data_IF_559557990946
#
_entry.id   IF_559557990946
#
_cell.length_a   1.000
_cell.length_b   1.000
_cell.length_c   1.000
_cell.angle_alpha   90.00
_cell.angle_beta   90.00
_cell.angle_gamma   90.00
#
_symmetry.space_group_name_H-M   'P 1'
#
loop_
_entity.id
_entity.type
_entity.pdbx_description
1 polymer ?
#
# COMPACT_ATOMS: atom_id res chain seq x y z
N UNK A 1 -5.27 6.91 -47.44
CA UNK A 1 -4.24 6.00 -46.71
C UNK A 1 -5.03 5.10 -46.55
N UNK A 2 -4.57 3.78 -46.20
CA UNK A 2 -5.35 2.63 -45.47
C UNK A 2 -5.99 2.97 -43.98
N UNK A 3 -7.28 2.43 -44.07
CA UNK A 3 -8.19 3.22 -42.61
C UNK A 3 -7.02 2.56 -41.42
N UNK A 4 -6.33 1.54 -41.31
CA UNK A 4 -5.72 0.60 -40.40
C UNK A 4 -4.69 1.19 -39.94
N UNK A 5 -3.97 2.28 -40.90
CA UNK A 5 -2.34 2.50 -40.73
C UNK A 5 -2.63 4.16 -39.61
N UNK A 6 -3.88 4.51 -40.15
CA UNK A 6 -4.48 5.82 -39.43
C UNK A 6 -5.16 5.82 -37.95
N UNK A 7 -5.59 4.25 -37.89
CA UNK A 7 -5.75 3.89 -36.27
C UNK A 7 -4.05 3.55 -35.77
N UNK A 8 -3.49 2.96 -36.69
CA UNK A 8 -1.85 2.88 -35.75
C UNK A 8 -1.40 4.66 -35.60
N UNK A 9 -1.48 5.55 -36.24
CA UNK A 9 -1.13 6.60 -36.05
C UNK A 9 -2.00 7.20 -34.68
N UNK A 10 -3.18 6.98 -34.51
CA UNK A 10 -4.03 7.78 -33.33
C UNK A 10 -3.47 7.11 -31.96
N UNK A 11 -3.30 6.20 -32.03
CA UNK A 11 -2.59 4.87 -31.17
C UNK A 11 -1.43 5.25 -30.97
N UNK A 12 -0.32 5.32 -32.17
CA UNK A 12 1.35 6.09 -31.30
C UNK A 12 0.97 7.70 -30.68
N UNK A 13 -0.29 8.82 -31.43
CA UNK A 13 -0.34 9.73 -30.70
C UNK A 13 -0.58 9.82 -29.57
N UNK A 14 -1.76 9.02 -29.08
CA UNK A 14 -2.35 8.35 -27.89
C UNK A 14 -0.85 7.69 -26.85
N UNK A 15 -0.30 7.15 -27.15
CA UNK A 15 0.84 6.70 -26.45
C UNK A 15 1.86 7.57 -25.95
N UNK A 16 1.93 8.22 -26.95
CA UNK A 16 3.20 9.46 -26.72
C UNK A 16 2.86 10.78 -25.89
N UNK A 17 1.12 10.86 -26.02
CA UNK A 17 0.68 12.00 -24.84
C UNK A 17 0.84 11.13 -23.39
N UNK A 18 -0.11 9.72 -23.32
CA UNK A 18 0.30 8.71 -22.18
C UNK A 18 1.52 8.94 -21.56
N UNK A 19 2.91 8.70 -22.42
CA UNK A 19 3.71 8.50 -21.47
C UNK A 19 4.80 9.83 -21.88
N UNK A 20 4.07 10.80 -21.72
CA UNK A 20 4.77 12.30 -21.69
C UNK A 20 3.93 12.75 -20.77
N UNK A 21 2.43 12.17 -20.01
CA UNK A 21 2.01 12.76 -19.10
C UNK A 21 2.72 12.04 -17.84
N UNK A 22 3.10 10.52 -17.86
CA UNK A 22 4.10 9.76 -16.94
C UNK A 22 4.70 10.30 -16.60
N UNK A 23 6.00 10.63 -17.82
CA UNK A 23 6.84 10.58 -17.29
C UNK A 23 7.43 12.27 -17.15
N UNK A 24 6.21 13.25 -16.81
CA UNK A 24 5.95 14.28 -15.94
C UNK A 24 6.48 14.09 -14.30
N UNK A 25 7.26 14.73 -13.33
CA UNK A 25 7.28 14.53 -12.57
C UNK A 25 5.92 15.16 -11.89
N UNK A 26 4.74 14.45 -11.71
CA UNK A 26 3.93 14.51 -10.55
C UNK A 26 4.28 14.74 -9.46
N UNK A 27 3.13 15.71 -8.60
CA UNK A 27 3.20 15.30 -7.05
C UNK A 27 3.13 14.19 -6.37
N UNK A 28 3.81 13.72 -5.49
CA UNK A 28 3.31 11.92 -4.74
C UNK A 28 2.08 12.20 -4.72
N UNK A 29 1.33 12.88 -4.44
CA UNK A 29 -0.45 12.70 -3.68
C UNK A 29 -1.05 12.82 -5.19
N UNK A 30 -0.86 13.04 -6.15
CA UNK A 30 -1.78 12.66 -7.68
C UNK A 30 -0.76 11.85 -7.88
N UNK A 31 -0.03 11.53 -8.31
CA UNK A 31 1.14 9.97 -8.64
C UNK A 31 -0.01 8.88 -7.77
N UNK A 32 0.29 9.12 -6.59
CA UNK A 32 -0.13 7.98 -6.06
C UNK A 32 -2.04 7.58 -6.37
N UNK A 33 -2.87 8.84 -6.75
CA UNK A 33 -3.85 8.33 -6.45
C UNK A 33 -4.06 7.84 -8.29
N UNK A 34 -3.84 8.57 -9.11
CA UNK A 34 -3.67 7.79 -10.59
C UNK A 34 -2.94 6.48 -10.34
N UNK A 35 -2.10 6.21 -10.04
CA UNK A 35 -1.41 5.05 -10.02
C UNK A 35 -2.51 3.72 -9.27
N UNK A 36 -3.04 4.31 -7.79
CA UNK A 36 -4.38 3.61 -7.37
C UNK A 36 -5.70 3.09 -8.36
N UNK A 37 -6.09 4.30 -8.98
CA UNK A 37 -6.51 4.50 -9.70
C UNK A 37 -6.69 3.47 -10.96
N UNK A 38 -5.27 3.23 -11.12
CA UNK A 38 -5.06 2.27 -12.82
C UNK A 38 -5.12 1.28 -12.48
N UNK A 39 -4.54 0.86 -10.85
CA UNK A 39 -4.15 -0.25 -10.27
C UNK A 39 -5.59 -1.56 -9.69
N UNK A 40 -6.84 -0.13 -9.40
CA UNK A 40 -7.60 -1.28 -8.58
C UNK A 40 -8.71 -1.37 -9.29
N UNK A 41 -8.55 -0.31 -10.88
CA UNK A 41 -9.86 0.01 -11.50
C UNK A 41 -10.02 -1.42 -12.69
N UNK A 42 -11.10 -2.02 -12.67
CA UNK A 42 -11.33 -3.28 -13.60
C UNK A 42 -11.47 -2.86 -15.06
N UNK A 43 -11.98 -1.62 -15.36
CA UNK A 43 -11.80 -1.13 -16.40
C UNK A 43 -10.08 -1.20 -17.26
N UNK A 44 -9.24 -0.93 -16.41
CA UNK A 44 -7.66 -0.96 -16.54
C UNK A 44 -7.26 -2.28 -17.11
N UNK A 45 -7.70 -3.40 -16.02
CA UNK A 45 -7.35 -4.79 -16.77
C UNK A 45 -8.06 -4.79 -18.24
N UNK A 46 -9.16 -4.65 -18.51
CA UNK A 46 -9.79 -4.60 -19.65
C UNK A 46 -9.01 -4.44 -21.04
N UNK A 47 -8.86 -2.61 -20.35
CA UNK A 47 -7.77 -1.89 -21.07
C UNK A 47 -6.50 -2.61 -21.65
N UNK A 48 -5.89 -2.77 -20.74
CA UNK A 48 -4.39 -3.63 -20.83
C UNK A 48 -4.47 -4.87 -21.64
N UNK A 49 -5.60 -5.57 -21.39
CA UNK A 49 -6.27 -6.73 -22.26
C UNK A 49 -6.44 -6.44 -23.99
N UNK A 50 -7.22 -5.37 -24.01
CA UNK A 50 -7.46 -4.96 -25.32
C UNK A 50 -6.38 -4.59 -25.97
N UNK A 51 -5.14 -3.50 -25.31
CA UNK A 51 -4.22 -3.16 -25.84
C UNK A 51 -3.11 -4.21 -26.36
N UNK A 52 -2.65 -5.65 -25.34
CA UNK A 52 -2.24 -6.82 -25.93
C UNK A 52 -2.98 -6.99 -26.93
N UNK A 53 -3.96 -7.01 -27.07
CA UNK A 53 -4.53 -8.21 -28.39
C UNK A 53 -4.46 -6.62 -29.64
N UNK A 54 -4.34 -5.83 -29.50
CA UNK A 54 -4.31 -4.77 -30.70
C UNK A 54 -2.56 -4.59 -30.50
N UNK A 55 -1.61 -4.58 -30.11
CA UNK A 55 -0.36 -5.14 -29.88
C UNK A 55 0.03 -5.74 -31.22
N UNK A 56 -0.84 -7.38 -31.15
CA UNK A 56 -0.32 -8.36 -31.90
C UNK A 56 -0.82 -7.87 -33.25
N UNK A 57 -1.83 -6.88 -33.49
CA UNK A 57 -2.48 -6.57 -34.51
C UNK A 57 -1.50 -5.55 -35.33
N UNK A 58 -0.92 -4.84 -34.77
CA UNK A 58 0.33 -3.59 -34.75
C UNK A 58 1.26 -4.51 -35.51
N UNK A 59 1.83 -6.06 -34.79
CA UNK A 59 2.96 -6.50 -34.94
C UNK A 59 2.99 -7.19 -36.60
N UNK A 60 1.45 -7.09 -36.91
CA UNK A 60 1.03 -7.96 -38.08
C UNK A 60 1.09 -7.02 -38.98
N UNK A 61 0.85 -5.91 -38.81
CA UNK A 61 1.09 -4.95 -40.18
C UNK A 61 2.44 -4.38 -40.40
N UNK A 62 2.86 -4.65 -38.85
CA UNK A 62 4.17 -4.29 -39.29
C UNK A 62 5.36 -5.27 -39.88
N UNK A 63 5.11 -6.65 -40.04
CA UNK A 63 5.33 -7.79 -40.47
C UNK A 63 5.30 -7.50 -42.27
N UNK A 64 3.69 -7.14 -42.46
CA UNK A 64 3.17 -6.76 -43.55
C UNK A 64 4.10 -5.39 -44.07
N UNK A 65 4.43 -4.38 -43.51
CA UNK A 65 5.08 -3.26 -43.89
C UNK A 65 6.72 -3.55 -44.25
N UNK A 66 7.23 -4.76 -43.52
CA UNK A 66 8.47 -5.27 -43.92
C UNK A 66 8.53 -6.01 -45.41
N UNK A 67 7.87 -6.83 -45.56
CA UNK A 67 7.14 -7.55 -47.12
C UNK A 67 6.90 -6.22 -48.30
N UNK A 68 6.19 -5.12 -47.50
CA UNK A 68 6.13 -4.03 -48.50
C UNK A 68 7.18 -3.55 -48.83
N UNK A 69 8.08 -3.40 -47.89
CA UNK A 69 9.82 -2.65 -48.06
C UNK A 69 10.84 -3.88 -49.32
N UNK A 70 10.73 -5.16 -48.65
CA UNK A 70 11.53 -6.12 -48.75
C UNK A 70 11.15 -6.18 -50.78
N UNK A 71 10.20 -6.08 -51.18
CA UNK A 71 9.42 -6.44 -52.32
C UNK A 71 9.88 -5.52 -53.19
N UNK A 72 11.83 -5.92 -53.68
CA UNK A 72 12.03 -5.53 -55.01
C UNK A 72 11.34 -5.93 -56.12
N UNK A 73 11.21 -5.15 -56.44
CA UNK A 73 10.05 -5.24 -58.19
C UNK A 73 11.19 -5.14 -58.84
N UNK A 74 11.47 -5.83 -59.93
CA UNK A 74 12.14 -6.21 -60.82
C UNK A 74 12.44 -4.24 -61.77
N UNK A 75 13.54 -3.83 -62.33
CA UNK A 75 12.86 -2.58 -63.29
C UNK A 75 12.29 -2.76 -63.95
N UNK A 76 11.41 -2.02 -64.67
CA UNK A 76 10.47 -1.60 -65.41
C UNK A 76 10.91 -0.84 -66.67
N UNK A 77 10.77 -1.11 -67.92
CA UNK A 77 11.66 -0.60 -69.05
C UNK A 77 10.56 0.89 -69.20
N UNK A 78 9.19 1.09 -68.34
CA UNK A 78 8.61 2.25 -69.09
C UNK A 78 8.29 3.25 -67.53
N UNK A 79 8.51 4.71 -68.33
CA UNK A 79 8.51 5.92 -66.98
C UNK A 79 7.68 6.00 -66.44
N UNK A 80 6.46 5.66 -66.62
CA UNK A 80 5.28 6.01 -65.70
C UNK A 80 5.29 4.83 -64.50
N UNK A 81 5.45 3.44 -65.25
CA UNK A 81 5.27 2.76 -64.46
C UNK A 81 6.68 2.86 -63.29
N UNK A 82 7.63 3.28 -62.96
CA UNK A 82 8.63 3.54 -62.51
C UNK A 82 8.12 4.48 -61.27
N UNK A 83 7.59 5.54 -61.78
CA UNK A 83 7.01 6.83 -60.87
C UNK A 83 5.94 6.20 -59.85
N UNK A 84 5.28 5.43 -60.09
CA UNK A 84 4.26 4.58 -59.09
C UNK A 84 4.92 3.93 -58.40
N UNK A 85 5.66 2.85 -59.10
CA UNK A 85 6.59 1.84 -57.91
C UNK A 85 7.63 2.75 -56.57
N UNK A 86 8.09 4.21 -57.03
CA UNK A 86 8.65 5.03 -56.39
C UNK A 86 7.54 5.22 -55.16
N UNK A 87 6.36 5.67 -54.96
CA UNK A 87 5.33 6.42 -54.82
C UNK A 87 4.66 5.30 -53.83
N UNK A 88 4.82 3.79 -54.31
CA UNK A 88 4.34 2.86 -53.41
C UNK A 88 5.79 2.44 -51.95
N UNK A 89 6.82 2.74 -52.77
CA UNK A 89 8.12 2.56 -51.60
C UNK A 89 7.91 3.56 -50.99
N UNK A 90 8.00 4.48 -50.96
CA UNK A 90 7.41 5.88 -49.88
C UNK A 90 6.14 5.57 -49.20
N UNK A 91 5.60 5.17 -49.35
CA UNK A 91 4.05 4.15 -48.58
C UNK A 91 4.63 3.43 -47.70
N UNK A 92 5.04 2.11 -48.19
CA UNK A 92 5.50 1.83 -47.54
C UNK A 92 6.80 1.59 -46.48
N UNK A 93 7.75 2.70 -46.44
CA UNK A 93 8.67 3.03 -45.97
C UNK A 93 7.92 3.69 -44.42
N UNK A 94 7.04 4.58 -44.96
CA UNK A 94 6.40 5.62 -43.72
C UNK A 94 5.51 4.75 -43.23
N UNK A 95 4.83 3.77 -43.29
CA UNK A 95 3.47 2.53 -42.68
C UNK A 95 4.73 1.92 -41.88
N UNK A 96 5.81 1.25 -42.64
CA UNK A 96 7.16 0.63 -41.07
C UNK A 96 7.63 1.15 -40.68
N UNK A 97 7.88 2.53 -40.12
CA UNK A 97 8.24 3.68 -39.37
C UNK A 97 7.41 3.51 -38.29
N UNK A 98 5.66 4.15 -38.44
CA UNK A 98 4.53 4.44 -37.95
C UNK A 98 4.58 2.74 -37.00
N UNK A 99 4.62 1.74 -37.76
CA UNK A 99 4.25 0.36 -37.08
C UNK A 99 5.54 0.36 -36.55
N UNK A 100 6.56 0.46 -36.37
CA UNK A 100 7.20 0.03 -35.80
C UNK A 100 7.91 0.51 -34.18
N UNK A 101 7.21 2.41 -34.66
CA UNK A 101 7.58 2.98 -33.66
C UNK A 101 6.57 2.65 -32.27
N UNK A 102 5.41 2.63 -32.78
CA UNK A 102 3.99 2.23 -32.22
C UNK A 102 4.12 0.86 -31.76
N UNK A 103 5.28 -0.79 -32.27
CA UNK A 103 5.01 -1.52 -31.44
C UNK A 103 6.50 -0.93 -30.54
N UNK A 104 7.27 -0.23 -30.60
CA UNK A 104 8.31 0.07 -29.72
C UNK A 104 7.91 0.56 -28.35
N UNK A 105 6.97 1.46 -28.52
CA UNK A 105 6.38 2.17 -27.35
C UNK A 105 5.68 1.60 -26.78
N UNK A 106 4.97 0.53 -27.08
CA UNK A 106 3.74 -0.65 -26.25
C UNK A 106 4.47 -0.94 -24.91
N UNK A 107 5.97 -1.95 -25.28
CA UNK A 107 6.71 -2.84 -24.04
C UNK A 107 6.70 -1.52 -23.36
N UNK A 108 7.21 -0.73 -23.45
CA UNK A 108 8.09 0.49 -23.37
C UNK A 108 7.28 1.55 -21.95
N UNK A 109 5.86 1.56 -22.49
CA UNK A 109 4.98 2.01 -21.72
C UNK A 109 4.32 1.10 -20.50
N UNK A 110 4.25 -0.40 -21.02
CA UNK A 110 3.83 -0.79 -19.83
C UNK A 110 4.88 -1.65 -18.76
N UNK A 111 6.38 -1.34 -19.12
CA UNK A 111 7.36 -1.70 -18.35
C UNK A 111 7.16 -0.91 -17.30
N UNK A 112 7.10 0.79 -17.83
CA UNK A 112 6.95 1.91 -16.85
C UNK A 112 5.96 2.15 -15.87
N UNK A 113 4.82 1.91 -16.22
CA UNK A 113 3.69 1.73 -15.75
C UNK A 113 3.80 0.92 -14.67
N UNK A 114 4.41 -0.11 -14.95
CA UNK A 114 4.43 -1.97 -14.05
C UNK A 114 5.56 -1.50 -12.87
N UNK A 115 6.88 -0.66 -13.28
CA UNK A 115 7.62 -0.04 -12.74
C UNK A 115 7.18 1.26 -11.62
N UNK A 116 6.19 1.84 -12.30
CA UNK A 116 5.83 2.99 -11.25
C UNK A 116 5.03 3.09 -10.15
N UNK A 117 4.11 1.55 -10.59
CA UNK A 117 3.17 1.01 -9.62
C UNK A 117 3.89 0.67 -8.46
N UNK A 118 4.85 -0.77 -8.79
CA UNK A 118 5.80 -1.09 -7.71
C UNK A 118 7.02 -0.28 -6.84
N UNK A 119 6.87 1.15 -7.43
CA UNK A 119 8.12 2.24 -6.45
C UNK A 119 6.72 2.77 -5.95
N UNK A 120 5.92 2.99 -6.03
CA UNK A 120 4.57 3.21 -5.12
C UNK A 120 4.02 2.67 -3.90
N UNK A 121 4.25 1.11 -4.64
CA UNK A 121 3.99 0.19 -3.54
C UNK A 121 5.07 0.18 -2.43
N UNK A 122 6.21 0.01 -2.76
CA UNK A 122 7.39 -0.12 -2.23
C UNK A 122 7.58 1.66 -1.21
N UNK A 123 7.12 2.46 -1.51
CA UNK A 123 7.58 3.62 -0.62
C UNK A 123 6.08 3.53 0.52
N UNK A 124 4.86 3.45 0.21
CA UNK A 124 3.94 2.71 1.20
C UNK A 124 4.23 2.02 1.82
N UNK A 125 4.76 0.74 1.70
CA UNK A 125 4.89 -0.44 2.76
C UNK A 125 6.50 0.59 3.39
N UNK A 126 7.33 0.67 3.06
CA UNK A 126 8.38 1.33 4.03
C UNK A 126 8.06 2.07 4.60
N UNK A 127 6.84 2.95 4.33
CA UNK A 127 6.30 4.04 5.72
C UNK A 127 5.18 3.37 6.61
N UNK A 128 4.39 2.35 6.20
CA UNK A 128 4.41 1.37 7.37
C UNK A 128 4.86 1.06 7.72
N UNK A 129 5.78 0.28 7.56
CA UNK A 129 7.39 -0.30 7.98
C UNK A 129 7.40 0.77 9.04
N UNK A 130 7.55 1.79 8.76
CA UNK A 130 8.47 3.10 9.98
C UNK A 130 7.75 3.35 10.92
N UNK A 131 6.34 3.37 10.26
CA UNK A 131 5.16 3.69 11.49
C UNK A 131 5.06 2.35 12.67
N UNK A 132 5.24 0.98 11.81
CA UNK A 132 4.98 -0.31 12.80
C UNK A 132 6.49 0.03 13.56
N UNK A 133 7.69 0.04 13.02
CA UNK A 133 8.90 -0.17 14.14
C UNK A 133 9.16 1.42 15.14
N UNK A 134 8.50 2.62 15.02
CA UNK A 134 8.49 3.45 15.51
C UNK A 134 7.69 3.09 16.88
N UNK A 135 6.22 2.46 16.32
CA UNK A 135 5.13 2.57 17.68
C UNK A 135 5.55 1.34 18.34
N UNK A 136 6.49 0.36 17.89
CA UNK A 136 6.79 -1.20 18.53
C UNK A 136 7.84 -0.57 19.66
N UNK A 137 8.99 0.23 18.75
CA UNK A 137 9.77 0.74 19.50
C UNK A 137 9.39 2.02 20.13
N UNK A 138 8.31 2.86 20.45
CA UNK A 138 7.28 3.55 21.75
C UNK A 138 6.71 2.42 22.68
N UNK A 139 6.83 1.30 22.52
CA UNK A 139 5.70 -0.22 23.07
C UNK A 139 6.81 -0.59 24.05
N UNK A 140 7.73 -0.19 23.33
CA UNK A 140 9.11 -1.19 24.08
C UNK A 140 9.56 -0.20 25.20
N UNK A 141 9.43 0.88 24.98
CA UNK A 141 10.24 2.09 26.09
C UNK A 141 9.30 1.81 27.10
N UNK A 142 7.73 1.67 26.76
CA UNK A 142 6.67 1.79 27.66
C UNK A 142 7.05 0.95 28.69
N UNK A 143 7.30 -0.46 28.03
CA UNK A 143 7.45 -1.86 29.14
C UNK A 143 8.56 -1.92 29.77
N UNK A 144 9.71 -0.99 29.10
CA UNK A 144 10.45 -0.78 30.01
C UNK A 144 10.92 0.17 31.08
N UNK A 145 9.65 1.18 31.19
CA UNK A 145 9.26 1.76 31.86
C UNK A 145 8.71 1.57 33.30
N UNK A 146 7.52 0.99 32.34
CA UNK A 146 6.52 -0.06 33.67
C UNK A 146 6.94 -0.72 34.09
N UNK A 147 8.52 -1.41 33.56
CA UNK A 147 9.57 -2.77 34.41
C UNK A 147 9.90 -2.20 35.28
N UNK A 148 10.48 -0.84 35.28
CA UNK A 148 11.35 0.03 36.36
C UNK A 148 10.73 0.69 37.27
N UNK A 149 9.27 0.53 37.49
CA UNK A 149 8.37 0.83 38.23
C UNK A 149 8.26 0.03 38.96
N UNK A 150 7.91 -1.25 38.35
CA UNK A 150 7.88 -3.13 38.88
C UNK A 150 8.05 -3.01 40.37
N UNK A 151 9.46 -3.03 41.01
CA UNK A 151 9.83 -2.78 41.93
C UNK A 151 9.64 -1.52 43.13
N UNK A 152 9.10 -0.65 43.13
CA UNK A 152 8.10 0.27 43.81
C UNK A 152 7.15 -0.33 44.21
N UNK A 153 6.77 -0.48 43.18
CA UNK A 153 4.98 -0.80 43.64
C UNK A 153 4.98 -2.14 44.31
N UNK A 154 5.71 -3.17 43.86
CA UNK A 154 6.31 -4.37 44.71
C UNK A 154 6.45 -3.96 46.31
N UNK A 155 6.93 -3.02 46.66
CA UNK A 155 7.54 -2.54 47.88
C UNK A 155 6.30 -1.43 48.66
N UNK A 156 5.59 -1.06 47.61
CA UNK A 156 3.88 -0.43 48.59
C UNK A 156 3.47 -1.57 48.43
N UNK A 157 2.72 -2.69 47.81
CA UNK A 157 2.10 -3.47 47.99
C UNK A 157 2.98 -4.66 49.25
N UNK A 158 3.75 -4.63 49.44
CA UNK A 158 4.07 -5.14 50.56
C UNK A 158 4.20 -4.59 52.00
N UNK A 159 4.06 -3.16 51.64
CA UNK A 159 3.85 -2.27 52.78
C UNK A 159 2.05 -2.13 53.28
N UNK A 160 1.46 -2.12 52.24
CA UNK A 160 0.17 -1.83 52.50
C UNK A 160 -0.49 -3.34 52.83
N UNK A 161 0.12 -4.34 52.46
CA UNK A 161 -0.09 -5.84 53.31
C UNK A 161 0.06 -5.62 54.56
N UNK A 162 1.69 -5.58 55.20
CA UNK A 162 1.37 -5.39 56.73
C UNK A 162 0.80 -4.64 57.07
N UNK A 163 0.45 -3.39 56.30
CA UNK A 163 -0.24 -2.30 57.68
C UNK A 163 -1.88 -2.82 57.50
N UNK A 164 -2.42 -3.85 56.34
CA UNK A 164 -3.51 -3.87 56.23
C UNK A 164 -3.56 -5.49 57.49
N UNK A 165 -2.54 -5.99 57.46
CA UNK A 165 -2.39 -7.57 58.45
C UNK A 165 -2.23 -6.58 60.15
N UNK A 166 -1.54 -5.54 60.46
CA UNK A 166 -1.40 -5.30 62.02
C UNK A 166 -2.89 -4.23 61.73
N UNK A 167 -3.50 -3.68 60.51
CA UNK A 167 -4.94 -3.47 61.57
C UNK A 167 -5.99 -4.66 61.39
N UNK A 168 -5.85 -5.11 60.98
CA UNK A 168 -6.61 -6.80 61.02
C UNK A 168 -6.43 -7.16 62.92
N UNK A 169 -5.24 -6.99 63.02
CA UNK A 169 -4.60 -7.76 64.63
C UNK A 169 -5.33 -6.88 65.33
N UNK A 170 -5.07 -5.21 65.36
CA UNK A 170 -5.29 -4.34 66.08
C UNK A 170 -7.33 -4.64 66.10
N UNK A 171 -7.98 -4.13 65.29
CA UNK A 171 -9.55 -5.14 64.78
C UNK A 171 -10.08 -5.93 65.74
N UNK A 172 -9.05 -7.23 65.77
CA UNK A 172 -9.20 -8.68 66.61
C UNK A 172 -8.47 -8.22 67.84
N UNK A 173 -8.06 -7.25 68.42
CA UNK A 173 -7.79 -7.04 69.89
C UNK A 173 -8.41 -6.07 70.31
N UNK A 174 -9.11 -5.30 69.73
CA UNK A 174 -10.34 -4.05 70.05
C UNK A 174 -11.42 -4.67 69.99
N UNK A 175 -12.01 -5.81 69.40
CA UNK A 175 -12.98 -6.47 69.47
C UNK A 175 -13.15 -7.51 70.96
N UNK A 176 -11.84 -8.14 71.02
CA UNK A 176 -11.74 -8.79 72.11
C UNK A 176 -11.95 -7.94 72.98
N UNK A 177 -11.36 -6.75 73.68
CA UNK A 177 -11.38 -5.87 74.14
C UNK A 177 -12.73 -5.37 74.78
N UNK A 178 -13.42 -5.05 73.92
CA UNK A 178 -14.87 -4.83 73.76
C UNK A 178 -15.65 -5.62 74.58
N UNK A 179 -15.48 -7.16 74.09
CA UNK A 179 -15.99 -8.25 74.60
C UNK A 179 -15.63 -8.29 76.32
N UNK A 180 -14.51 -8.22 76.81
CA UNK A 180 -14.03 -8.41 77.69
C UNK A 180 -14.65 -6.99 78.39
N UNK A 181 -14.53 -5.66 78.22
CA UNK A 181 -15.49 -4.83 78.90
C UNK A 181 -17.21 -4.82 78.99
N UNK A 182 -17.42 -5.40 77.85
CA UNK A 182 -19.07 -5.85 78.20
C UNK A 182 -19.74 -6.91 79.20
N UNK A 183 -18.54 -8.14 79.44
CA UNK A 183 -18.56 -8.99 80.11
C UNK A 183 -18.18 -8.33 81.44
N UNK A 184 -17.40 -7.62 81.54
CA UNK A 184 -17.24 -6.86 82.97
C UNK A 184 -18.55 -5.81 83.70
N UNK A 185 -19.02 -5.33 82.35
CA UNK A 185 -19.86 -4.28 82.53
C UNK A 185 -21.25 -5.50 82.98
N UNK A 186 -21.44 -6.70 82.29
CA UNK A 186 -22.62 -7.60 82.35
C UNK A 186 -22.37 -8.32 83.95
N UNK A 187 -21.32 -8.65 84.49
CA UNK A 187 -21.03 -9.35 86.02
C UNK A 187 -21.07 -8.13 86.50
N UNK A 188 -20.55 -6.97 86.55
CA UNK A 188 -20.72 -5.74 87.48
C UNK A 188 -22.24 -5.51 87.43
N UNK A 189 -23.22 -5.45 86.60
CA UNK A 189 -24.75 -5.35 86.47
C UNK A 189 -25.40 -6.43 87.52
N UNK A 190 -24.47 -7.63 87.13
CA UNK A 190 -25.24 -9.10 87.82
C UNK A 190 -25.06 -8.63 89.66
N UNK A 191 -24.03 -7.97 89.67
CA UNK A 191 -23.42 -7.89 91.19
C UNK A 191 -24.34 -6.74 92.00
N UNK A 192 -24.58 -5.97 91.13
CA UNK A 192 -25.64 -4.09 91.61
C UNK A 192 -27.12 -5.37 92.11
N UNK A 193 -27.48 -5.76 91.20
CA UNK A 193 -28.46 -6.36 91.30
C UNK A 193 -28.54 -7.54 92.34
N UNK A 194 -27.94 -7.84 93.35
CA UNK A 194 -27.98 -9.05 94.93
C UNK A 194 -27.37 -8.44 95.42
N UNK A 195 -27.59 -7.08 95.70
CA UNK A 195 -27.37 -5.87 97.08
C UNK A 195 -28.47 -5.14 97.12
N UNK A 196 -29.80 -5.58 96.49
CA UNK A 196 -31.08 -4.95 97.01
C UNK A 196 -31.64 -6.05 96.89
N UNK A 197 -32.55 -6.84 98.30
CA UNK A 197 -33.49 -7.45 98.81
C UNK A 197 -32.81 -8.14 100.02
#
# INVERSE_FOLDING_TARGET
MALHYDLCFLLLVAEMIFLGLLLLPWPNAARKGILKALDKNPVVETISQTLRVLFLFVLILFVDSVRGILKETPPSLDPHHTEHHQMQKFASQRNFYLTGFTLFLYPVTSRLVSLLIQVSLSESNAETLRKQAAGNQQHLQQFIDDAAKLPEVQKELEKAKTDLAAMKKQSENLQKAYHDLSDLHNSSSSSSNKKSD
#
